data_IF_411885721753
#
_entry.id   IF_411885721753
#
_cell.length_a   1.000
_cell.length_b   1.000
_cell.length_c   1.000
_cell.angle_alpha   90.00
_cell.angle_beta   90.00
_cell.angle_gamma   90.00
#
_symmetry.space_group_name_H-M   'P 1'
#
loop_
_entity.id
_entity.type
_entity.pdbx_description
1 polymer ?
#
# COMPACT_ATOMS: atom_id res chain seq x y z
N UNK A 1 2.11 -9.02 27.77
CA UNK A 1 1.92 -9.90 26.80
C UNK A 1 3.08 -10.15 25.31
N UNK A 2 3.60 -11.36 25.16
CA UNK A 2 4.56 -11.42 23.94
C UNK A 2 3.89 -11.55 22.22
N UNK A 3 4.78 -11.38 21.71
CA UNK A 3 4.49 -11.21 20.51
C UNK A 3 5.63 -11.88 19.31
N UNK A 4 5.96 -12.33 18.48
CA UNK A 4 7.17 -12.88 17.91
C UNK A 4 6.77 -12.90 16.24
N UNK A 5 7.10 -11.93 15.96
CA UNK A 5 6.94 -11.63 14.42
C UNK A 5 7.99 -12.09 13.34
N UNK A 6 7.73 -13.01 12.23
CA UNK A 6 8.32 -13.43 11.72
C UNK A 6 8.63 -12.95 10.39
N UNK A 7 9.67 -12.47 9.25
CA UNK A 7 9.16 -12.00 7.99
C UNK A 7 10.87 -12.25 7.41
N UNK A 8 11.14 -11.46 5.99
CA UNK A 8 12.31 -11.31 5.16
C UNK A 8 12.57 -10.22 4.44
N UNK A 9 13.57 -9.84 4.53
CA UNK A 9 14.61 -8.25 3.72
C UNK A 9 14.62 -9.29 2.15
N UNK A 10 13.62 -8.32 0.95
CA UNK A 10 14.32 -8.57 -0.16
C UNK A 10 14.75 -7.41 -0.73
N UNK A 11 16.06 -8.08 -1.56
CA UNK A 11 16.27 -9.07 -2.80
C UNK A 11 17.30 -10.09 -1.60
N UNK A 12 16.75 -11.20 -1.88
CA UNK A 12 17.24 -12.41 -0.68
C UNK A 12 18.82 -12.52 -1.37
N UNK A 13 19.38 -12.01 -2.94
CA UNK A 13 20.21 -12.17 -3.19
C UNK A 13 21.41 -11.27 -2.40
N UNK A 14 20.99 -10.28 -1.93
CA UNK A 14 21.99 -8.91 -1.07
C UNK A 14 21.44 -9.81 0.32
N UNK A 15 22.06 -10.73 0.84
CA UNK A 15 22.08 -10.82 2.44
C UNK A 15 22.48 -10.17 2.99
N UNK A 16 21.61 -9.93 4.21
CA UNK A 16 21.71 -8.66 5.33
C UNK A 16 22.02 -9.18 6.40
N UNK A 17 22.63 -8.81 7.71
CA UNK A 17 22.88 -9.62 9.14
C UNK A 17 22.82 -8.15 9.98
N UNK A 18 21.75 -7.95 10.67
CA UNK A 18 21.92 -6.89 11.68
C UNK A 18 21.38 -7.73 12.95
N UNK A 19 22.56 -7.60 13.87
CA UNK A 19 22.83 -8.07 15.59
C UNK A 19 21.41 -7.44 15.69
N UNK A 20 20.89 -8.09 17.51
CA UNK A 20 19.91 -7.67 18.16
C UNK A 20 20.07 -6.40 18.18
N UNK A 21 18.62 -5.68 18.02
CA UNK A 21 18.77 -4.20 18.32
C UNK A 21 17.60 -4.33 19.02
N UNK A 22 17.66 -3.61 20.47
CA UNK A 22 16.34 -3.31 21.18
C UNK A 22 15.96 -1.55 20.80
N UNK A 23 14.31 -1.92 21.03
CA UNK A 23 13.56 -0.55 21.01
C UNK A 23 12.30 -0.12 21.97
N UNK A 24 11.90 0.60 21.34
CA UNK A 24 10.30 0.91 21.92
C UNK A 24 9.73 1.97 20.88
N UNK A 25 8.55 1.01 20.67
CA UNK A 25 7.77 1.57 19.49
C UNK A 25 6.29 1.77 20.05
N UNK A 26 5.93 2.89 18.90
CA UNK A 26 4.54 3.81 19.83
C UNK A 26 3.96 3.41 18.25
N UNK A 27 2.67 2.72 18.21
CA UNK A 27 1.75 3.04 17.37
C UNK A 27 1.38 5.10 17.01
N UNK A 28 1.11 5.21 15.72
CA UNK A 28 0.96 6.34 15.00
C UNK A 28 -0.31 7.08 15.25
N UNK A 29 -1.48 6.59 16.17
CA UNK A 29 -2.04 6.96 16.78
C UNK A 29 -2.10 7.21 18.55
N UNK A 30 -0.90 6.54 18.77
CA UNK A 30 -0.54 6.33 20.20
C UNK A 30 -1.38 5.81 20.90
N UNK A 31 -2.80 4.63 20.37
CA UNK A 31 -3.17 3.33 21.26
C UNK A 31 -2.40 2.68 22.09
N UNK A 32 -1.33 2.67 21.63
CA UNK A 32 -0.01 1.61 22.22
C UNK A 32 1.45 2.10 22.45
N UNK A 33 1.83 1.36 23.25
CA UNK A 33 3.39 1.25 23.27
C UNK A 33 4.10 -0.17 23.13
N UNK A 34 4.84 -0.63 22.91
CA UNK A 34 5.80 -2.07 23.06
C UNK A 34 7.12 -1.62 22.95
N UNK A 35 7.81 -2.77 23.76
CA UNK A 35 9.39 -2.81 23.56
C UNK A 35 9.24 -4.00 22.93
N UNK A 36 10.54 -3.83 21.69
CA UNK A 36 10.45 -4.56 20.71
C UNK A 36 12.63 -4.87 20.76
N UNK A 37 12.39 -5.89 20.06
CA UNK A 37 13.72 -6.73 20.18
C UNK A 37 13.73 -7.39 18.71
N UNK A 38 14.44 -6.54 17.91
CA UNK A 38 14.46 -6.45 16.43
C UNK A 38 15.82 -7.19 15.61
N UNK A 39 15.92 -8.44 15.25
CA UNK A 39 17.03 -9.04 14.37
C UNK A 39 16.89 -9.43 13.21
N UNK A 40 17.87 -9.62 12.42
CA UNK A 40 18.10 -9.65 11.06
C UNK A 40 19.30 -10.86 10.78
N UNK A 41 18.84 -12.13 10.69
CA UNK A 41 19.93 -13.18 10.34
C UNK A 41 19.79 -13.77 8.23
N UNK A 42 21.00 -13.01 7.94
CA UNK A 42 20.72 -13.84 6.52
C UNK A 42 19.27 -13.35 5.38
N UNK A 43 19.04 -12.12 6.21
CA UNK A 43 17.68 -11.34 5.57
C UNK A 43 16.49 -12.54 6.01
N UNK A 44 16.25 -12.90 6.97
CA UNK A 44 15.22 -13.14 7.99
C UNK A 44 14.97 -12.97 8.96
N UNK A 45 13.90 -11.88 9.09
CA UNK A 45 13.61 -11.27 9.96
C UNK A 45 12.71 -11.68 11.70
N UNK A 46 13.02 -11.52 12.50
CA UNK A 46 12.50 -12.03 13.68
C UNK A 46 12.13 -10.66 14.97
N UNK A 47 10.98 -10.65 15.19
CA UNK A 47 10.81 -9.17 15.83
C UNK A 47 10.30 -10.15 17.38
N UNK A 48 10.72 -9.91 18.58
CA UNK A 48 10.17 -10.01 19.34
C UNK A 48 9.69 -8.41 20.48
N UNK A 49 8.38 -9.06 20.56
CA UNK A 49 7.48 -7.16 20.79
C UNK A 49 6.97 -7.81 22.34
N UNK A 50 7.14 -7.23 23.24
CA UNK A 50 6.63 -7.17 24.87
C UNK A 50 5.88 -6.10 25.11
N UNK A 51 4.56 -5.81 25.54
CA UNK A 51 3.57 -4.73 25.62
C UNK A 51 2.95 -5.22 26.81
N UNK A 52 1.98 -4.39 27.78
CA UNK A 52 1.26 -4.80 28.82
C UNK A 52 -0.59 -4.91 28.35
N UNK A 53 -0.75 -4.87 26.82
CA UNK A 53 -2.00 -4.89 26.62
C UNK A 53 -2.09 -6.07 25.31
N UNK A 54 -3.44 -6.70 25.10
CA UNK A 54 -3.63 -6.78 23.54
C UNK A 54 -3.71 -5.71 23.24
N UNK A 55 -2.95 -6.27 21.32
CA UNK A 55 -3.18 -4.80 20.02
C UNK A 55 -3.55 -5.92 19.02
N UNK A 56 -4.82 -5.28 18.16
CA UNK A 56 -5.12 -5.89 17.24
C UNK A 56 -3.75 -6.18 16.01
N UNK A 57 -3.44 -7.16 15.51
CA UNK A 57 -2.37 -8.12 14.95
C UNK A 57 -1.80 -6.98 13.95
N UNK A 58 -2.93 -7.22 12.71
CA UNK A 58 -2.54 -5.50 11.79
C UNK A 58 -2.08 -4.51 12.11
N UNK A 59 -2.39 -3.79 13.27
CA UNK A 59 -2.29 -2.57 13.34
C UNK A 59 -0.67 -2.64 13.92
N UNK A 60 -0.62 -3.90 14.69
CA UNK A 60 1.29 -4.18 15.49
C UNK A 60 2.29 -4.82 14.39
N UNK A 61 1.34 -5.35 13.26
CA UNK A 61 2.57 -5.65 12.42
C UNK A 61 2.77 -4.38 10.99
N UNK A 62 1.83 -4.15 10.97
CA UNK A 62 2.13 -2.29 10.19
C UNK A 62 3.33 -1.75 11.07
N UNK A 63 2.73 -1.56 12.22
CA UNK A 63 3.89 -0.84 13.58
C UNK A 63 5.29 -1.48 13.16
N UNK A 64 5.20 -2.75 13.38
CA UNK A 64 6.57 -3.77 13.09
C UNK A 64 7.43 -3.61 12.32
N UNK A 65 6.59 -3.60 11.04
CA UNK A 65 6.78 -3.70 9.45
C UNK A 65 7.62 -2.17 9.24
N UNK A 66 6.79 -0.79 9.51
CA UNK A 66 7.30 0.43 9.63
C UNK A 66 8.81 0.41 10.53
N UNK A 67 9.08 0.22 11.60
CA UNK A 67 10.05 0.11 12.55
C UNK A 67 10.98 -0.86 11.40
N UNK A 68 10.99 -2.32 11.08
CA UNK A 68 12.02 -2.86 10.43
C UNK A 68 12.80 -2.14 8.91
N UNK A 69 11.56 -1.31 8.46
CA UNK A 69 11.62 -0.35 7.31
C UNK A 69 12.52 0.40 7.58
N UNK A 70 12.83 1.13 8.63
CA UNK A 70 13.45 2.36 9.33
C UNK A 70 14.75 1.85 9.32
N UNK A 71 15.01 0.73 9.76
CA UNK A 71 16.45 0.18 9.48
C UNK A 71 17.40 -0.34 8.00
N UNK A 72 16.08 -0.51 7.62
CA UNK A 72 16.21 -1.00 6.12
C UNK A 72 16.70 0.59 5.18
N UNK A 73 16.47 1.78 5.73
CA UNK A 73 16.21 2.74 5.38
C UNK A 73 17.43 3.26 5.55
N UNK A 74 18.02 3.47 6.69
CA UNK A 74 19.36 3.86 7.13
C UNK A 74 20.60 2.41 6.63
N UNK A 75 20.56 1.45 6.23
CA UNK A 75 21.32 0.93 5.95
C UNK A 75 21.22 1.56 4.04
N UNK A 76 20.38 1.36 3.07
CA UNK A 76 20.10 1.74 2.27
C UNK A 76 20.79 3.94 1.86
N UNK A 77 20.60 4.48 2.64
CA UNK A 77 21.11 5.95 2.70
C UNK A 77 22.52 5.50 2.70
N UNK A 78 23.52 4.91 3.57
CA UNK A 78 24.12 4.72 4.32
C UNK A 78 25.11 3.56 2.83
N UNK A 79 24.37 2.91 2.04
CA UNK A 79 24.93 1.90 1.34
C UNK A 79 24.61 2.49 0.07
N UNK A 80 23.55 2.71 -0.12
CA UNK A 80 22.58 2.81 -1.97
C UNK A 80 22.18 1.72 -2.01
N UNK A 81 21.88 0.71 -1.01
CA UNK A 81 20.82 -0.56 -1.39
C UNK A 81 19.45 -0.27 -1.46
N UNK A 82 18.39 -0.96 -1.62
CA UNK A 82 17.17 -1.03 -1.94
C UNK A 82 17.24 -2.59 -1.36
N UNK A 83 16.25 -2.28 -0.35
CA UNK A 83 15.43 -3.46 0.87
C UNK A 83 14.03 -3.43 1.01
N UNK A 84 13.16 -4.36 0.42
CA UNK A 84 12.06 -3.72 0.69
C UNK A 84 11.94 -5.18 1.65
N UNK A 85 10.89 -4.95 3.10
CA UNK A 85 10.54 -5.56 4.38
C UNK A 85 9.07 -6.29 3.94
N UNK A 86 9.25 -7.94 4.36
CA UNK A 86 8.18 -8.08 4.30
C UNK A 86 7.87 -8.94 5.85
N UNK A 87 6.66 -8.82 6.93
CA UNK A 87 6.34 -9.42 7.61
C UNK A 87 4.82 -10.18 7.53
N UNK A 88 5.63 -11.99 7.82
CA UNK A 88 4.79 -12.84 7.34
C UNK A 88 3.66 -13.51 7.69
N UNK A 89 4.21 -13.75 9.01
CA UNK A 89 3.53 -14.31 10.42
C UNK A 89 3.86 -13.35 11.61
N UNK A 90 3.35 -14.11 12.68
CA UNK A 90 3.06 -13.52 14.50
C UNK A 90 2.75 -14.96 15.07
N UNK A 91 3.62 -15.39 16.02
CA UNK A 91 3.38 -16.31 16.89
C UNK A 91 3.23 -15.58 18.77
N UNK A 92 2.29 -16.35 18.81
CA UNK A 92 1.56 -15.96 20.53
C UNK A 92 2.40 -17.00 21.32
N UNK A 93 3.01 -16.94 22.24
CA UNK A 93 3.78 -18.15 23.01
C UNK A 93 2.67 -18.48 23.93
N UNK A 94 1.62 -17.41 25.00
CA UNK A 94 1.06 -17.91 26.07
C UNK A 94 -0.27 -17.88 25.37
N UNK A 95 -0.57 -18.24 24.43
CA UNK A 95 -2.15 -18.90 23.70
C UNK A 95 -1.34 -20.60 22.56
N UNK A 96 -0.08 -20.56 22.74
CA UNK A 96 0.33 -20.96 20.87
C UNK A 96 -0.22 -20.43 19.46
N UNK A 97 -0.91 -19.23 19.26
CA UNK A 97 -1.71 -19.01 18.49
C UNK A 97 -0.33 -18.70 17.34
N UNK A 98 -0.37 -18.75 16.25
CA UNK A 98 0.08 -18.65 14.89
C UNK A 98 -1.13 -18.45 13.61
N UNK A 99 -0.70 -16.83 13.34
CA UNK A 99 -1.40 -16.37 12.19
C UNK A 99 -0.60 -15.93 11.51
N UNK A 100 -0.65 -16.47 9.69
CA UNK A 100 -0.13 -15.79 8.60
C UNK A 100 -0.79 -15.18 8.10
N UNK A 101 0.04 -13.54 7.46
CA UNK A 101 -0.58 -12.58 7.33
C UNK A 101 -0.54 -12.92 5.86
N UNK A 102 -2.09 -12.77 5.15
CA UNK A 102 -2.27 -12.89 3.47
C UNK A 102 -1.66 -11.88 2.91
N UNK A 103 -1.44 -11.96 1.32
CA UNK A 103 -0.72 -10.72 0.38
C UNK A 103 -2.15 -10.19 0.05
N UNK A 104 -3.44 -10.23 0.47
CA UNK A 104 -4.26 -10.14 -0.46
C UNK A 104 -5.38 -9.11 0.81
N UNK A 105 -5.78 -8.08 -0.08
CA UNK A 105 -6.93 -6.96 0.78
C UNK A 105 -8.03 -8.20 0.17
N UNK A 106 -8.90 -8.74 0.95
CA UNK A 106 -9.77 -9.70 1.47
C UNK A 106 -11.43 -9.05 0.43
N UNK A 107 -11.44 -7.90 0.56
CA UNK A 107 -12.53 -6.71 0.14
C UNK A 107 -12.39 -6.52 -1.37
N UNK A 108 -10.78 -6.66 -2.36
CA UNK A 108 -10.30 -6.16 -3.01
C UNK A 108 -10.52 -7.59 -3.88
N UNK A 109 -9.79 -8.13 -3.51
CA UNK A 109 -9.87 -10.40 -4.22
C UNK A 109 -11.20 -10.63 -4.42
N UNK A 110 -12.27 -10.47 -3.31
CA UNK A 110 -13.58 -10.90 -3.52
C UNK A 110 -14.60 -9.92 -4.57
N UNK A 111 -13.72 -9.11 -5.50
CA UNK A 111 -14.38 -8.33 -6.28
C UNK A 111 -14.19 -8.42 -7.44
N UNK A 112 -12.73 -9.76 -7.16
CA UNK A 112 -12.10 -9.68 -9.03
C UNK A 112 -13.04 -10.32 -9.85
N UNK A 113 -14.62 -10.96 -9.23
CA UNK A 113 -15.37 -11.51 -11.04
C UNK A 113 -15.83 -10.44 -11.38
N UNK A 114 -16.34 -9.66 -10.60
CA UNK A 114 -16.60 -7.79 -11.28
C UNK A 114 -16.10 -6.72 -11.78
N UNK A 115 -14.72 -7.53 -12.03
CA UNK A 115 -13.88 -6.36 -12.76
C UNK A 115 -14.29 -6.44 -14.03
N UNK A 116 -13.99 -4.87 -14.66
CA UNK A 116 -14.45 -5.07 -16.15
C UNK A 116 -13.92 -5.12 -16.89
N UNK A 117 -12.37 -6.03 -17.23
CA UNK A 117 -12.03 -6.58 -18.59
C UNK A 117 -11.23 -8.02 -17.75
N UNK A 118 -10.81 -8.99 -18.80
CA UNK A 118 -9.99 -9.65 -18.19
C UNK A 118 -8.80 -9.46 -17.95
N UNK A 119 -7.55 -10.10 -17.63
CA UNK A 119 -6.36 -9.88 -17.57
C UNK A 119 -5.89 -9.79 -18.94
N UNK A 120 -5.97 -10.16 -19.45
CA UNK A 120 -5.42 -10.22 -21.26
C UNK A 120 -5.66 -9.02 -21.89
N UNK A 121 -7.03 -8.63 -21.55
CA UNK A 121 -7.62 -7.18 -22.34
C UNK A 121 -6.96 -6.21 -20.84
N UNK A 122 -6.68 -6.09 -20.10
CA UNK A 122 -6.28 -5.29 -19.38
C UNK A 122 -4.51 -4.87 -19.91
N UNK A 123 -4.14 -6.48 -19.62
CA UNK A 123 -2.74 -6.28 -19.99
C UNK A 123 -2.02 -5.58 -21.40
N UNK A 124 -2.68 -5.87 -21.68
CA UNK A 124 -2.74 -5.41 -23.36
C UNK A 124 -3.26 -3.75 -23.79
N UNK A 125 -4.13 -3.26 -23.36
CA UNK A 125 -4.34 -2.10 -22.46
C UNK A 125 -3.06 -1.24 -22.00
N UNK A 126 -2.29 -1.94 -20.91
CA UNK A 126 -1.43 -1.22 -20.58
C UNK A 126 0.25 -1.52 -20.80
N UNK A 127 0.20 -2.19 -21.82
CA UNK A 127 1.26 -2.39 -22.81
C UNK A 127 1.19 -0.84 -23.75
N UNK A 128 0.16 -0.76 -24.41
CA UNK A 128 0.27 0.54 -24.75
C UNK A 128 -0.21 1.89 -24.28
N UNK A 129 -0.94 1.96 -23.38
CA UNK A 129 -1.19 3.06 -22.65
C UNK A 129 -0.30 3.32 -21.32
N UNK A 130 0.60 3.73 -21.15
CA UNK A 130 1.66 4.21 -20.47
C UNK A 130 0.89 4.69 -18.90
N UNK A 131 -0.31 5.63 -19.00
CA UNK A 131 -1.07 6.03 -17.77
C UNK A 131 -1.76 4.93 -17.26
N UNK A 132 -2.14 4.12 -17.92
CA UNK A 132 -2.86 2.70 -17.57
C UNK A 132 -1.61 1.64 -16.79
N UNK A 133 -0.59 1.79 -17.23
CA UNK A 133 0.52 0.73 -16.01
C UNK A 133 0.92 1.89 -14.72
N UNK A 134 0.97 2.78 -15.24
CA UNK A 134 1.46 4.22 -13.73
C UNK A 134 0.26 3.50 -12.49
N UNK A 135 -0.91 3.71 -13.44
CA UNK A 135 -1.71 3.37 -12.60
C UNK A 135 -1.80 2.14 -11.79
N UNK A 136 -1.82 1.12 -12.72
CA UNK A 136 -1.91 -0.27 -11.95
C UNK A 136 -0.79 -0.57 -11.05
N UNK A 137 0.48 0.39 -11.22
CA UNK A 137 1.79 0.53 -10.62
C UNK A 137 1.21 0.92 -9.36
N UNK A 138 0.37 1.67 -9.16
CA UNK A 138 0.10 2.29 -7.56
C UNK A 138 -0.93 1.82 -7.19
N UNK A 139 -1.48 1.04 -7.61
CA UNK A 139 -2.52 -0.07 -7.66
C UNK A 139 -1.48 -1.21 -6.62
N UNK A 140 -0.85 -1.43 -6.94
CA UNK A 140 0.08 -2.67 -6.59
C UNK A 140 0.57 -1.96 -5.18
N UNK A 141 1.69 -0.80 -5.17
CA UNK A 141 2.11 0.23 -4.23
C UNK A 141 0.88 0.23 -3.14
N UNK A 142 -0.02 0.28 -3.31
CA UNK A 142 -0.98 0.89 -2.70
C UNK A 142 -1.28 -0.74 -1.12
N UNK A 143 -1.30 -1.63 -2.32
CA UNK A 143 -1.64 -3.19 -1.47
C UNK A 143 -0.41 -3.84 -0.55
N UNK A 144 0.68 -3.21 -1.61
CA UNK A 144 2.07 -3.47 -1.14
C UNK A 144 2.80 -2.83 0.06
N UNK A 145 2.70 -1.40 0.09
CA UNK A 145 3.02 -0.39 1.27
C UNK A 145 2.26 -0.03 1.82
N UNK A 146 1.60 -0.27 3.08
CA UNK A 146 0.24 0.48 4.01
C UNK A 146 0.54 1.28 4.30
N UNK A 147 1.72 1.59 4.68
CA UNK A 147 2.39 3.19 5.01
C UNK A 147 1.84 4.28 4.31
N UNK A 148 1.93 4.04 2.73
CA UNK A 148 2.18 4.82 1.42
C UNK A 148 0.45 4.63 0.70
N UNK A 149 -0.63 4.01 1.40
CA UNK A 149 -1.47 3.50 0.92
C UNK A 149 -2.09 4.70 -0.22
N UNK A 150 -2.72 6.11 0.88
CA UNK A 150 -3.29 6.91 0.65
C UNK A 150 -2.55 7.56 -0.46
N UNK A 151 -1.14 7.75 -0.19
CA UNK A 151 -0.29 8.76 -1.49
C UNK A 151 -0.57 7.54 -2.59
N UNK A 152 -0.29 6.67 -2.81
CA UNK A 152 -0.52 5.95 -3.94
C UNK A 152 -2.19 5.59 -4.66
N UNK A 153 -3.29 5.47 -3.77
CA UNK A 153 -4.32 5.96 -4.41
C UNK A 153 -4.94 7.24 -4.85
N UNK A 154 -4.17 8.27 -4.50
CA UNK A 154 -4.28 9.49 -5.04
C UNK A 154 -3.20 9.44 -6.17
N UNK A 155 -2.32 9.37 -6.29
CA UNK A 155 -1.49 9.09 -7.62
C UNK A 155 -2.28 8.22 -8.64
N UNK A 156 -2.72 7.50 -8.64
CA UNK A 156 -3.60 6.69 -9.56
C UNK A 156 -4.32 7.54 -9.66
N UNK A 157 -5.20 8.18 -8.91
CA UNK A 157 -6.44 8.69 -9.13
C UNK A 157 -5.90 10.04 -10.33
N UNK A 158 -4.72 10.81 -9.58
CA UNK A 158 -4.29 11.52 -10.30
C UNK A 158 -4.01 11.52 -11.85
N UNK A 159 -3.10 10.44 -11.45
CA UNK A 159 -2.99 10.13 -13.49
C UNK A 159 -4.10 9.64 -13.91
N UNK A 160 -5.07 9.16 -13.67
CA UNK A 160 -6.31 9.48 -14.59
C UNK A 160 -7.03 10.88 -14.41
N UNK A 161 -6.81 11.79 -14.01
CA UNK A 161 -7.48 12.96 -14.19
C UNK A 161 -6.26 13.60 -14.99
N UNK A 162 -5.20 13.79 -15.08
CA UNK A 162 -4.09 14.50 -16.53
C UNK A 162 -4.49 13.43 -17.41
N UNK A 163 -4.42 11.90 -17.78
CA UNK A 163 -4.74 11.75 -18.99
C UNK A 163 -6.27 12.54 -19.77
N UNK A 164 -6.96 13.16 -18.67
CA UNK A 164 -8.17 13.92 -19.68
C UNK A 164 -7.85 15.15 -20.10
N UNK A 165 -6.62 15.61 -19.54
CA UNK A 165 -6.21 17.31 -19.67
C UNK A 165 -5.05 17.29 -20.60
N UNK A 166 -5.24 17.76 -21.68
CA UNK A 166 -4.23 18.27 -22.45
C UNK A 166 -2.98 19.33 -21.94
N UNK A 167 -3.78 20.30 -21.27
CA UNK A 167 -3.09 21.23 -20.21
C UNK A 167 -2.43 20.71 -19.04
N UNK A 168 -1.85 21.95 -18.51
CA UNK A 168 -1.58 21.80 -17.24
C UNK A 168 -2.42 22.33 -16.11
N UNK A 169 -3.40 22.22 -16.65
CA UNK A 169 -5.01 22.61 -15.34
C UNK A 169 -5.13 21.57 -14.92
N UNK A 170 -4.70 21.25 -13.99
CA UNK A 170 -5.18 20.10 -12.76
C UNK A 170 -6.91 20.19 -12.21
N UNK A 171 -7.23 21.54 -12.45
CA UNK A 171 -8.53 21.26 -12.31
C UNK A 171 -9.39 20.86 -13.14
N UNK A 172 -9.26 21.51 -14.03
CA UNK A 172 -9.78 20.69 -15.36
C UNK A 172 -9.98 19.41 -15.52
N UNK A 173 -8.89 18.79 -15.65
CA UNK A 173 -8.56 17.60 -15.83
C UNK A 173 -9.40 16.29 -14.56
N UNK A 174 -9.50 16.54 -13.71
CA UNK A 174 -10.41 16.05 -12.49
C UNK A 174 -11.86 16.32 -12.98
N UNK A 175 -12.33 17.74 -13.30
CA UNK A 175 -13.88 17.92 -13.91
C UNK A 175 -14.02 17.26 -15.62
N UNK A 176 -13.10 16.88 -16.13
CA UNK A 176 -13.27 16.01 -17.27
C UNK A 176 -13.49 14.83 -16.84
N UNK A 177 -12.37 14.18 -15.78
CA UNK A 177 -12.61 12.67 -15.58
C UNK A 177 -13.70 12.31 -14.83
N UNK A 178 -14.26 13.38 -14.39
CA UNK A 178 -15.31 13.11 -13.06
C UNK A 178 -16.66 13.07 -14.07
N UNK A 179 -16.82 14.29 -14.96
CA UNK A 179 -17.63 13.85 -15.70
C UNK A 179 -17.54 12.60 -16.88
N UNK A 180 -16.48 12.91 -17.42
CA UNK A 180 -16.63 11.13 -18.70
C UNK A 180 -16.60 10.35 -17.73
N UNK A 181 -15.79 10.03 -16.72
CA UNK A 181 -16.14 8.40 -15.97
C UNK A 181 -17.33 8.34 -15.22
N UNK A 182 -18.17 9.25 -14.94
CA UNK A 182 -19.46 9.92 -14.03
C UNK A 182 -18.80 9.06 -12.94
N UNK A 183 -18.15 9.52 -12.28
CA UNK A 183 -17.52 9.61 -10.69
C UNK A 183 -18.09 9.88 -9.95
N UNK A 184 -18.34 9.79 -9.07
CA UNK A 184 -18.51 10.45 -7.59
C UNK A 184 -17.60 11.35 -7.10
N UNK A 185 -17.88 12.65 -7.11
CA UNK A 185 -17.26 13.67 -6.69
C UNK A 185 -16.73 13.25 -5.02
N UNK A 186 -17.41 13.10 -4.15
CA UNK A 186 -17.47 13.08 -3.02
C UNK A 186 -16.37 11.71 -2.52
N UNK A 187 -16.11 10.64 -3.50
CA UNK A 187 -15.13 9.56 -3.16
C UNK A 187 -13.87 10.27 -3.63
N UNK A 188 -13.92 11.29 -4.82
CA UNK A 188 -12.89 12.04 -5.13
C UNK A 188 -12.19 12.70 -4.14
N UNK A 189 -13.27 13.44 -3.93
CA UNK A 189 -12.33 14.27 -2.66
C UNK A 189 -12.10 13.72 -1.45
N UNK A 190 -12.36 12.82 -1.28
CA UNK A 190 -11.33 12.05 -0.19
C UNK A 190 -10.63 11.55 -0.20
N UNK A 191 -9.95 10.70 -1.17
CA UNK A 191 -8.95 10.02 -1.78
C UNK A 191 -8.50 11.66 -1.80
N UNK A 192 -8.31 12.63 -2.37
CA UNK A 192 -7.86 13.60 -2.45
C UNK A 192 -6.71 14.34 -1.18
N UNK A 193 -7.64 14.92 -0.16
CA UNK A 193 -7.74 14.39 1.14
C UNK A 193 -6.67 13.67 1.94
N UNK A 194 -7.15 12.67 1.92
CA UNK A 194 -6.48 11.89 2.79
C UNK A 194 -4.71 10.88 2.31
N UNK A 195 -4.62 11.30 0.45
CA UNK A 195 -3.91 10.86 0.18
C UNK A 195 -2.62 12.48 0.22
N UNK A 196 -3.75 13.69 0.27
CA UNK A 196 -3.10 15.01 0.65
C UNK A 196 -2.00 15.48 1.26
N UNK A 197 -2.26 15.13 2.64
CA UNK A 197 -1.15 15.25 3.67
C UNK A 197 -0.02 14.60 3.78
N UNK A 198 -0.15 13.37 3.26
CA UNK A 198 1.40 12.54 3.25
C UNK A 198 2.35 13.05 2.00
N UNK A 199 1.83 13.43 1.39
CA UNK A 199 2.41 13.83 0.10
C UNK A 199 3.23 14.91 0.18
N UNK A 200 2.64 16.02 0.99
CA UNK A 200 3.50 17.01 2.62
C UNK A 200 4.62 16.45 2.94
N UNK A 201 4.50 15.32 3.32
CA UNK A 201 5.36 14.93 3.96
C UNK A 201 4.90 14.66 6.02
N UNK A 202 3.70 15.04 5.47
CA UNK A 202 2.74 14.96 6.99
C UNK A 202 2.61 13.21 7.02
N UNK A 203 2.95 13.05 8.25
CA UNK A 203 3.03 11.60 9.16
C UNK A 203 1.59 11.64 9.98
N UNK A 204 0.76 10.54 9.41
CA UNK A 204 -0.48 10.20 9.66
C UNK A 204 -0.66 8.65 9.83
N UNK A 205 -1.58 8.23 11.25
CA UNK A 205 -1.99 6.86 11.21
C UNK A 205 -2.42 6.20 10.37
N UNK A 206 -1.94 5.33 9.48
CA UNK A 206 -3.02 4.40 8.57
C UNK A 206 -3.78 3.27 9.58
N UNK A 207 -4.93 3.84 9.41
CA UNK A 207 -5.66 2.80 10.09
C UNK A 207 -6.25 1.44 9.02
N UNK A 208 -6.55 0.16 9.45
CA UNK A 208 -6.57 -0.74 8.79
C UNK A 208 -7.86 -1.00 7.67
N UNK A 209 -8.94 -0.51 8.98
CA UNK A 209 -10.44 -0.36 7.79
C UNK A 209 -10.48 0.80 6.92
N UNK A 210 -9.86 2.44 7.31
CA UNK A 210 -10.08 3.39 6.59
C UNK A 210 -8.52 2.79 4.81
N UNK A 211 -7.47 2.27 5.24
CA UNK A 211 -6.88 1.95 4.48
C UNK A 211 -7.65 1.19 3.00
N UNK A 212 -8.75 0.07 3.64
CA UNK A 212 -9.43 -0.58 2.76
C UNK A 212 -10.55 0.35 2.05
N UNK A 213 -11.22 0.86 2.71
CA UNK A 213 -12.27 2.04 2.69
C UNK A 213 -11.47 2.98 0.76
N UNK A 214 -10.16 3.61 1.67
CA UNK A 214 -9.90 4.38 0.19
C UNK A 214 -8.88 3.32 -1.37
N UNK A 215 -8.97 2.57 -0.68
CA UNK A 215 -8.62 1.41 -2.28
C UNK A 215 -9.64 1.38 -2.44
N UNK A 216 -11.03 0.46 -1.86
CA UNK A 216 -11.77 0.17 -2.55
C UNK A 216 -12.64 1.45 -3.25
N UNK A 217 -12.72 2.90 -2.79
CA UNK A 217 -12.75 4.02 -3.63
C UNK A 217 -12.01 3.90 -5.20
N UNK A 218 -11.33 4.13 -4.81
CA UNK A 218 -9.51 3.97 -5.52
C UNK A 218 -10.17 2.91 -6.96
N UNK A 219 -10.21 1.74 -6.25
CA UNK A 219 -10.41 0.72 -7.55
C UNK A 219 -11.78 0.93 -8.38
N UNK A 220 -12.73 1.40 -7.46
CA UNK A 220 -13.93 1.63 -8.28
C UNK A 220 -13.68 2.76 -9.36
N UNK A 221 -12.63 4.22 -9.66
CA UNK A 221 -12.33 5.04 -10.11
C UNK A 221 -11.80 4.31 -11.63
N UNK A 222 -10.50 3.12 -11.01
CA UNK A 222 -10.07 2.62 -11.93
C UNK A 222 -10.81 1.72 -13.01
N UNK A 223 -11.28 0.94 -12.34
CA UNK A 223 -12.50 0.11 -13.22
C UNK A 223 -13.28 0.79 -14.00
N UNK A 224 -13.72 1.99 -13.87
CA UNK A 224 -14.36 3.04 -14.80
C UNK A 224 -13.56 3.34 -15.91
N UNK A 225 -12.37 3.92 -15.47
CA UNK A 225 -11.21 4.14 -16.43
C UNK A 225 -10.74 3.26 -17.52
N UNK A 226 -10.58 1.78 -16.17
CA UNK A 226 -10.27 0.51 -17.90
C UNK A 226 -11.73 0.53 -18.84
N UNK A 227 -12.58 0.29 -18.25
CA UNK A 227 -13.85 0.44 -19.21
C UNK A 227 -14.09 1.32 -20.51
N UNK A 228 -13.64 2.44 -19.96
CA UNK A 228 -13.54 3.41 -20.66
C UNK A 228 -12.22 3.56 -22.27
N UNK A 229 -11.37 2.95 -21.98
CA UNK A 229 -10.29 2.86 -22.41
C UNK A 229 -10.55 1.56 -23.59
N UNK A 230 -11.09 0.77 -23.13
CA UNK A 230 -11.44 -0.52 -23.73
C UNK A 230 -12.24 0.02 -24.83
N UNK A 231 -13.26 0.83 -24.38
CA UNK A 231 -14.09 1.74 -25.26
C UNK A 231 -13.76 2.74 -26.46
N UNK A 232 -12.80 3.23 -26.15
CA UNK A 232 -12.14 3.95 -27.00
C UNK A 232 -11.59 3.14 -27.74
N UNK A 233 -10.27 2.14 -27.91
CA UNK A 233 -9.72 1.17 -28.24
C UNK A 233 -10.68 0.08 -29.30
N UNK A 234 -11.88 0.13 -29.62
CA UNK A 234 -12.90 -0.37 -30.03
C UNK A 234 -13.02 0.64 -31.11
N UNK A 235 -13.43 1.81 -30.71
CA UNK A 235 -13.42 2.75 -31.64
C UNK A 235 -12.70 3.67 -32.35
N UNK A 236 -11.53 2.68 -32.23
CA UNK A 236 -9.81 3.07 -33.29
C UNK A 236 -9.59 5.05 -32.71
N UNK A 237 -9.90 5.31 -31.41
CA UNK A 237 -9.79 6.84 -31.22
C UNK A 237 -8.32 6.80 -30.14
N UNK A 238 -8.03 5.48 -29.88
CA UNK A 238 -6.15 5.23 -29.09
C UNK A 238 -5.48 4.62 -29.86
#
# INVERSE_FOLDING_TARGET
>A
MKYIFFGKVYPERAPITISSVNGRVKSDDASFEANIKTSILLSQITVEVDTDSQIPLVDLKNTIEKNVHTFMDVYGYLKGYTYNVEIASVYIPETGYHEVFGMDVVKITQDEKNRPLSYQDTLLLALIIPELSMVLKDLRDAIGRPLDTFFHCRRATETIAKFFTKSNNKARGWQEAIKILNLNQSDINEIKETGGDQRHGVYGPVVGEKRVDIMMKTWRVVDKFVKYLKAQESNKKL
#
